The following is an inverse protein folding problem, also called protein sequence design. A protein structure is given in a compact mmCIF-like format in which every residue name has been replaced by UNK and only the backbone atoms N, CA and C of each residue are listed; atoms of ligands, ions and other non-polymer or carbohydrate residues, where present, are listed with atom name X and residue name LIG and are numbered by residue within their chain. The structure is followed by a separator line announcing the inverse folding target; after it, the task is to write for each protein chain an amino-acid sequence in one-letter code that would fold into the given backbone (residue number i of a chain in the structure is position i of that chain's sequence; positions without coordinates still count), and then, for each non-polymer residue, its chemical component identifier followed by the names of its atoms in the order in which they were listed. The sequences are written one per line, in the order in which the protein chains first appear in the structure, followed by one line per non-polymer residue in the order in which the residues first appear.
data_IF_099914824554
#
_entry.id   IF_099914824554
#
_cell.length_a   1.000
_cell.length_b   1.000
_cell.length_c   1.000
_cell.angle_alpha   90.00
_cell.angle_beta   90.00
_cell.angle_gamma   90.00
#
_symmetry.space_group_name_H-M   'P 1'
#
loop_
_entity.id
_entity.type
_entity.pdbx_description
1 polymer ?
#
# COMPACT_ATOMS: atom_id res chain seq x y z
N UNK A 1 16.57 72.50 56.25
CA UNK A 1 16.12 72.66 55.38
C UNK A 1 16.71 71.88 53.98
N UNK A 2 17.23 70.18 54.36
CA UNK A 2 16.41 69.28 54.29
C UNK A 2 15.78 68.88 53.24
N UNK A 3 16.26 67.67 52.85
CA UNK A 3 17.16 66.31 53.02
C UNK A 3 17.05 65.85 51.20
N UNK A 4 17.90 64.71 51.53
CA UNK A 4 17.95 63.38 50.90
C UNK A 4 16.76 62.95 50.03
N UNK A 5 16.58 61.84 48.93
CA UNK A 5 17.69 61.09 48.44
C UNK A 5 17.16 60.13 47.18
N UNK A 6 18.00 59.46 46.15
CA UNK A 6 17.83 58.79 45.50
C UNK A 6 16.31 58.29 44.71
N UNK A 7 16.10 57.63 43.36
CA UNK A 7 17.18 56.43 42.85
C UNK A 7 17.06 56.55 41.40
N UNK A 8 17.78 55.46 40.37
CA UNK A 8 17.78 55.03 39.32
C UNK A 8 16.62 53.99 38.99
N UNK A 9 16.38 54.21 37.31
CA UNK A 9 16.33 53.22 36.61
C UNK A 9 16.35 53.15 35.14
N UNK A 10 17.94 52.75 34.85
CA UNK A 10 18.79 52.10 33.91
C UNK A 10 17.85 52.11 32.42
N UNK A 11 18.39 52.49 31.71
CA UNK A 11 18.70 52.85 29.88
C UNK A 11 18.67 51.43 29.45
N UNK A 12 17.85 51.57 28.73
CA UNK A 12 18.27 50.57 27.20
C UNK A 12 18.13 50.75 25.34
N UNK A 13 19.08 51.08 24.79
CA UNK A 13 19.05 51.83 23.60
C UNK A 13 18.18 50.74 22.55
N UNK A 14 17.28 51.42 21.44
CA UNK A 14 16.77 50.64 20.48
C UNK A 14 17.88 50.34 19.62
N UNK A 15 18.01 49.19 19.23
CA UNK A 15 18.99 48.60 17.79
C UNK A 15 17.65 47.92 17.22
N UNK A 16 18.40 48.87 15.62
CA UNK A 16 17.68 48.82 14.27
C UNK A 16 17.41 47.23 13.97
N UNK A 17 15.69 46.89 13.37
CA UNK A 17 15.53 45.37 13.29
C UNK A 17 15.45 45.29 11.47
N UNK A 18 16.64 44.78 10.96
CA UNK A 18 16.48 44.32 9.52
C UNK A 18 15.43 43.22 9.23
N UNK A 19 14.50 43.40 8.39
CA UNK A 19 13.22 42.82 8.08
C UNK A 19 13.90 42.66 6.76
N UNK A 20 14.75 41.41 6.50
CA UNK A 20 14.65 40.74 5.30
C UNK A 20 13.96 38.88 5.75
N UNK A 21 12.13 39.79 5.88
CA UNK A 21 11.47 38.23 5.29
C UNK A 21 11.72 37.99 4.23
N UNK A 22 11.73 36.60 3.76
CA UNK A 22 11.81 35.79 2.33
C UNK A 22 10.85 36.19 1.82
N UNK A 23 10.74 36.44 0.67
CA UNK A 23 9.35 35.92 -0.16
C UNK A 23 8.48 35.00 0.52
N UNK A 24 7.03 34.97 0.37
CA UNK A 24 6.62 33.91 0.17
C UNK A 24 6.88 33.29 -1.05
N UNK A 25 7.37 32.06 -0.96
CA UNK A 25 7.07 30.81 -1.92
C UNK A 25 6.08 30.78 -2.14
N UNK A 26 6.04 31.20 -3.35
CA UNK A 26 4.78 31.34 -4.77
C UNK A 26 4.46 29.48 -4.49
N UNK A 27 3.80 29.03 -4.52
CA UNK A 27 3.02 27.65 -4.90
C UNK A 27 3.80 27.19 -6.03
N UNK A 28 4.80 26.39 -6.29
CA UNK A 28 4.86 25.99 -7.50
C UNK A 28 4.05 25.55 -8.84
N UNK A 29 3.37 26.20 -9.59
CA UNK A 29 2.41 26.08 -9.91
C UNK A 29 2.12 24.87 -10.74
N UNK A 30 3.21 23.81 -10.71
CA UNK A 30 2.97 22.96 -11.43
C UNK A 30 2.67 22.01 -10.41
N UNK A 31 2.60 21.90 -9.13
CA UNK A 31 2.03 20.78 -8.14
C UNK A 31 0.40 20.71 -8.20
N UNK A 32 -0.17 21.51 -8.87
CA UNK A 32 -1.98 21.28 -8.95
C UNK A 32 -2.12 20.54 -10.32
N UNK A 33 -0.84 20.41 -11.44
CA UNK A 33 -1.28 20.07 -12.54
C UNK A 33 -1.74 17.92 -12.49
N UNK A 34 -1.03 17.59 -11.87
CA UNK A 34 -1.98 15.87 -11.17
C UNK A 34 -3.02 15.96 -10.48
N UNK A 35 -3.11 17.17 -9.62
CA UNK A 35 -4.65 16.86 -8.62
C UNK A 35 -5.54 17.55 -9.63
N UNK A 36 -5.36 18.86 -10.42
CA UNK A 36 -6.38 18.92 -11.27
C UNK A 36 -7.39 18.06 -12.69
N UNK A 37 -6.12 17.24 -12.92
CA UNK A 37 -5.82 16.46 -13.71
C UNK A 37 -6.79 15.44 -13.08
N UNK A 38 -6.70 14.30 -11.90
CA UNK A 38 -7.41 13.73 -11.14
C UNK A 38 -8.93 14.52 -10.83
N UNK A 39 -9.06 15.75 -10.84
CA UNK A 39 -10.53 16.13 -10.24
C UNK A 39 -11.31 16.45 -11.64
N UNK A 40 -10.76 16.70 -12.94
CA UNK A 40 -11.13 16.56 -14.15
C UNK A 40 -12.24 15.28 -14.84
N UNK A 41 -11.33 14.70 -14.19
CA UNK A 41 -11.46 12.89 -14.25
C UNK A 41 -12.88 11.99 -13.46
N UNK A 42 -13.38 11.39 -13.96
CA UNK A 42 -14.31 10.68 -12.91
C UNK A 42 -13.90 9.13 -12.81
N UNK A 43 -14.15 8.67 -11.82
CA UNK A 43 -14.11 7.00 -11.48
C UNK A 43 -14.77 6.75 -12.34
N UNK A 44 -15.60 6.70 -13.28
CA UNK A 44 -16.09 5.93 -14.77
C UNK A 44 -14.78 6.20 -15.56
N UNK A 45 -14.26 7.01 -15.99
CA UNK A 45 -13.84 6.90 -16.68
C UNK A 45 -11.96 6.32 -17.09
N UNK A 46 -11.74 5.80 -15.27
CA UNK A 46 -11.16 4.35 -14.58
C UNK A 46 -11.31 3.19 -15.07
N UNK A 47 -12.70 2.94 -15.64
CA UNK A 47 -13.32 1.94 -15.72
C UNK A 47 -12.56 0.79 -17.16
N UNK A 48 -12.33 -0.27 -17.35
CA UNK A 48 -12.15 -0.73 -18.17
C UNK A 48 -13.39 -1.15 -19.23
N UNK A 49 -13.25 -0.56 -20.74
CA UNK A 49 -14.72 -0.90 -21.56
C UNK A 49 -14.57 -2.50 -21.22
N UNK A 50 -14.02 -3.76 -20.68
CA UNK A 50 -14.07 -4.87 -20.57
C UNK A 50 -14.29 -5.12 -18.79
N UNK A 51 -14.45 -5.35 -17.98
CA UNK A 51 -14.13 -6.23 -16.99
C UNK A 51 -14.81 -7.56 -16.23
N UNK A 52 -14.28 -7.97 -15.59
CA UNK A 52 -15.14 -9.46 -15.00
C UNK A 52 -14.50 -9.03 -13.36
N UNK A 53 -15.81 -9.34 -12.61
CA UNK A 53 -15.68 -9.06 -11.32
C UNK A 53 -16.51 -10.21 -10.55
N UNK A 54 -15.66 -10.34 -9.87
CA UNK A 54 -16.48 -12.24 -8.76
C UNK A 54 -16.52 -11.19 -7.35
N UNK A 55 -17.91 -11.84 -7.21
CA UNK A 55 -19.23 -11.37 -5.93
C UNK A 55 -19.20 -12.97 -5.12
N UNK A 56 -18.68 -13.03 -3.98
CA UNK A 56 -19.17 -13.76 -3.18
C UNK A 56 -20.49 -13.40 -2.39
N UNK A 57 -20.81 -14.74 -1.86
CA UNK A 57 -22.40 -14.47 -0.88
C UNK A 57 -21.29 -14.96 0.60
N UNK A 58 -22.14 -14.15 1.66
CA UNK A 58 -21.55 -14.37 2.96
C UNK A 58 -21.19 -15.53 3.41
N UNK A 59 -22.33 -16.59 2.92
CA UNK A 59 -22.29 -17.62 3.26
C UNK A 59 -21.65 -18.92 2.79
N UNK A 60 -21.36 -18.53 2.10
CA UNK A 60 -19.90 -19.22 1.00
C UNK A 60 -18.92 -19.48 1.86
N UNK A 61 -17.66 -21.23 2.08
CA UNK A 61 -16.97 -21.76 2.84
C UNK A 61 -15.66 -20.74 2.30
N UNK A 62 -15.20 -20.60 3.22
CA UNK A 62 -13.45 -19.38 3.03
C UNK A 62 -12.89 -20.15 2.18
N UNK A 63 -12.35 -21.37 2.18
CA UNK A 63 -11.36 -22.15 1.20
C UNK A 63 -11.79 -22.01 -0.23
N UNK A 64 -13.42 -22.08 0.05
CA UNK A 64 -14.05 -22.09 -1.50
C UNK A 64 -13.76 -20.91 -2.02
N UNK A 65 -13.98 -20.02 -1.56
CA UNK A 65 -13.67 -18.32 -2.22
C UNK A 65 -12.43 -18.05 -2.26
N UNK A 66 -11.39 -18.39 -1.88
CA UNK A 66 -10.01 -18.53 -1.69
C UNK A 66 -9.68 -19.19 -3.07
N UNK A 67 -10.03 -20.39 -3.42
CA UNK A 67 -9.43 -20.84 -4.64
C UNK A 67 -10.63 -20.42 -5.54
N UNK A 68 -11.35 -20.18 -5.41
CA UNK A 68 -12.04 -19.01 -6.58
C UNK A 68 -11.48 -17.68 -6.82
N UNK A 69 -11.19 -17.03 -6.14
CA UNK A 69 -10.06 -15.98 -6.31
C UNK A 69 -8.71 -16.30 -7.04
N UNK A 70 -8.08 -17.36 -6.73
CA UNK A 70 -7.02 -17.87 -7.89
C UNK A 70 -7.25 -17.96 -9.33
N UNK A 71 -8.70 -19.25 -9.05
CA UNK A 71 -9.08 -19.88 -10.34
C UNK A 71 -9.53 -18.82 -10.94
N UNK A 72 -9.71 -17.41 -10.69
CA UNK A 72 -10.38 -16.13 -11.75
C UNK A 72 -8.99 -15.46 -11.99
N UNK A 73 -8.12 -15.52 -10.99
CA UNK A 73 -6.82 -14.47 -11.30
C UNK A 73 -7.09 -13.31 -10.61
N UNK A 74 -8.10 -12.95 -9.70
CA UNK A 74 -8.36 -12.06 -9.26
C UNK A 74 -7.78 -11.97 -7.61
N UNK A 75 -7.52 -11.06 -7.08
CA UNK A 75 -7.03 -10.05 -5.71
C UNK A 75 -7.93 -10.08 -4.47
N UNK A 76 -9.22 -9.78 -4.31
CA UNK A 76 -10.47 -9.64 -4.01
C UNK A 76 -11.81 -9.98 -4.94
N UNK A 77 -12.24 -10.19 -3.88
CA UNK A 77 -13.81 -9.49 -4.42
C UNK A 77 -14.65 -9.21 -3.28
N UNK A 78 -16.22 -8.39 -4.06
CA UNK A 78 -17.38 -7.58 -2.85
C UNK A 78 -17.79 -9.06 -2.30
N UNK A 79 -18.57 -8.37 -0.78
CA UNK A 79 -19.06 -9.82 -0.47
C UNK A 79 -20.74 -9.01 -0.07
N UNK A 80 -21.31 -9.96 -0.83
CA UNK A 80 -23.01 -10.00 -0.84
C UNK A 80 -23.84 -10.78 0.60
N UNK A 81 -24.67 -9.82 1.50
CA UNK A 81 -25.58 -10.70 2.34
C UNK A 81 -26.77 -10.23 1.81
N UNK A 82 -26.91 -11.71 1.37
CA UNK A 82 -28.62 -11.90 1.43
C UNK A 82 -29.44 -11.83 1.82
N UNK A 83 -29.23 -11.61 3.23
CA UNK A 83 -30.27 -11.44 4.80
C UNK A 83 -30.26 -9.93 4.30
N UNK A 84 -29.09 -9.10 4.47
CA UNK A 84 -29.03 -7.55 4.55
C UNK A 84 -29.36 -7.25 2.99
N UNK A 85 -29.52 -7.71 1.92
CA UNK A 85 -29.23 -7.25 0.48
C UNK A 85 -28.57 -5.93 0.06
N UNK A 86 -27.48 -6.65 0.86
CA UNK A 86 -26.33 -5.22 0.30
C UNK A 86 -24.66 -5.75 0.21
N UNK A 87 -24.69 -4.92 -0.21
CA UNK A 87 -22.38 -5.32 -0.03
C UNK A 87 -22.04 -4.74 1.34
N UNK A 88 -21.53 -5.68 2.29
CA UNK A 88 -21.00 -6.00 3.42
C UNK A 88 -19.36 -5.54 3.40
N UNK A 89 -18.64 -5.96 2.55
CA UNK A 89 -17.38 -5.44 2.59
C UNK A 89 -16.78 -6.52 1.77
N UNK A 90 -15.27 -6.32 1.89
CA UNK A 90 -14.05 -6.92 0.87
C UNK A 90 -13.69 -8.37 1.04
N UNK A 91 -13.42 -9.31 0.66
CA UNK A 91 -12.65 -10.34 0.99
C UNK A 91 -11.10 -10.16 -0.02
N UNK A 92 -10.23 -10.08 0.70
CA UNK A 92 -8.64 -9.89 0.55
C UNK A 92 -7.98 -10.68 0.89
N UNK A 93 -6.75 -10.88 0.08
CA UNK A 93 -5.39 -12.02 0.27
C UNK A 93 -5.28 -11.77 1.99
N UNK A 94 -5.19 -10.25 2.37
CA UNK A 94 -4.74 -10.14 3.79
C UNK A 94 -5.78 -10.85 4.52
N UNK A 95 -7.13 -11.47 4.45
CA UNK A 95 -7.80 -12.25 5.18
C UNK A 95 -7.04 -13.65 5.13
N UNK A 96 -6.69 -14.05 4.20
CA UNK A 96 -6.15 -15.50 3.62
C UNK A 96 -5.24 -15.13 4.89
N UNK A 97 -4.07 -14.52 4.92
CA UNK A 97 -3.12 -14.64 5.73
C UNK A 97 -3.62 -14.34 7.45
N UNK A 98 -4.43 -13.61 7.58
CA UNK A 98 -4.84 -13.53 9.08
C UNK A 98 -5.46 -14.44 9.80
N UNK A 99 -6.20 -15.58 8.72
CA UNK A 99 -6.37 -17.07 8.83
C UNK A 99 -5.70 -17.75 9.47
N UNK A 100 -4.20 -17.77 8.38
CA UNK A 100 -3.21 -18.78 8.37
C UNK A 100 -2.50 -18.64 9.42
N UNK A 101 -2.45 -17.36 9.94
CA UNK A 101 -1.20 -16.54 10.96
C UNK A 101 -2.40 -16.90 12.54
N UNK A 102 -3.07 -16.98 12.51
CA UNK A 102 -4.30 -17.39 13.61
C UNK A 102 -4.33 -18.70 13.53
N UNK A 103 -4.82 -19.57 12.64
CA UNK A 103 -4.74 -21.08 13.21
C UNK A 103 -3.92 -21.67 12.82
N UNK A 104 -3.02 -21.31 12.23
CA UNK A 104 -1.46 -22.09 12.22
C UNK A 104 -0.99 -22.44 13.05
N UNK A 105 -0.60 -24.10 13.50
CA UNK A 105 -0.07 -24.33 14.80
C UNK A 105 1.25 -25.46 14.37
N UNK A 106 0.79 -26.17 13.39
CA UNK A 106 2.43 -26.95 13.11
C UNK A 106 2.26 -27.55 11.44
N UNK A 107 2.89 -28.14 10.83
CA UNK A 107 2.82 -28.78 9.61
C UNK A 107 2.15 -30.09 9.63
N UNK A 108 1.79 -30.29 10.50
CA UNK A 108 1.69 -31.57 10.63
C UNK A 108 -0.27 -31.65 10.71
N UNK A 109 -0.47 -30.83 11.71
CA UNK A 109 -1.83 -30.24 12.05
C UNK A 109 -2.89 -29.37 10.85
N UNK A 110 -3.73 -30.30 10.24
CA UNK A 110 -5.00 -29.14 9.24
C UNK A 110 -5.16 -28.47 10.14
N UNK A 111 -5.27 -26.95 8.99
CA UNK A 111 -6.20 -25.79 9.44
C UNK A 111 -7.50 -25.98 9.30
N UNK A 112 -8.01 -26.75 10.50
CA UNK A 112 -9.30 -27.21 10.02
C UNK A 112 -10.43 -25.83 10.33
N UNK A 113 -10.45 -24.96 10.46
CA UNK A 113 -11.02 -23.64 10.83
C UNK A 113 -10.96 -23.11 8.78
N UNK A 114 -10.11 -23.14 8.50
CA UNK A 114 -10.05 -22.60 6.89
C UNK A 114 -10.81 -23.50 6.33
N UNK A 115 -10.90 -24.78 6.10
CA UNK A 115 -12.19 -25.51 5.73
C UNK A 115 -13.30 -25.39 5.95
N UNK A 116 -13.95 -25.30 7.10
CA UNK A 116 -14.96 -25.40 7.55
C UNK A 116 -15.92 -23.78 7.86
N UNK A 117 -14.51 -23.06 8.48
CA UNK A 117 -15.59 -21.70 7.94
C UNK A 117 -15.92 -20.80 6.97
N UNK A 118 -16.91 -20.46 7.21
CA UNK A 118 -17.92 -19.58 5.95
C UNK A 118 -17.64 -17.79 6.42
N UNK A 119 -17.23 -17.40 5.17
CA UNK A 119 -16.84 -15.75 5.24
C UNK A 119 -17.98 -15.07 6.28
N UNK A 120 -19.37 -15.07 6.14
CA UNK A 120 -20.00 -14.66 7.57
C UNK A 120 -19.06 -14.56 9.01
N UNK A 121 -18.95 -16.13 9.23
CA UNK A 121 -18.21 -16.55 10.63
C UNK A 121 -17.11 -15.66 10.54
N UNK A 122 -15.98 -15.98 9.84
CA UNK A 122 -14.71 -15.38 10.00
C UNK A 122 -14.62 -14.12 10.14
N UNK A 123 -15.67 -13.24 9.02
CA UNK A 123 -15.88 -11.78 9.49
C UNK A 123 -16.63 -11.20 10.75
N UNK A 124 -17.41 -11.95 11.37
CA UNK A 124 -17.54 -11.83 13.01
C UNK A 124 -16.64 -12.08 14.11
N UNK A 125 -15.68 -13.19 13.97
CA UNK A 125 -14.54 -13.50 14.70
C UNK A 125 -13.16 -12.10 14.54
N UNK A 126 -13.12 -11.84 13.04
CA UNK A 126 -12.24 -10.74 12.74
C UNK A 126 -13.11 -9.26 13.37
N UNK A 127 -14.10 -9.15 13.20
CA UNK A 127 -14.84 -7.59 13.33
C UNK A 127 -15.39 -7.40 14.78
N UNK A 128 -15.07 -8.74 15.22
CA UNK A 128 -16.06 -8.41 17.04
C UNK A 128 -15.09 -6.93 17.67
N UNK A 129 -14.12 -6.37 16.70
CA UNK A 129 -13.31 -5.02 17.23
C UNK A 129 -13.61 -4.16 16.41
N UNK A 130 -14.55 -4.13 15.72
CA UNK A 130 -14.49 -2.83 14.82
C UNK A 130 -15.26 -3.13 13.42
N UNK A 131 -16.10 -1.74 13.70
CA UNK A 131 -17.59 -1.77 12.57
C UNK A 131 -16.94 -1.64 11.10
N UNK A 132 -16.35 -2.16 10.80
CA UNK A 132 -16.32 -1.87 9.35
C UNK A 132 -17.22 -1.93 8.24
N UNK A 133 -17.92 -0.88 8.37
CA UNK A 133 -18.30 -1.12 6.90
C UNK A 133 -18.36 -0.84 5.10
N UNK A 134 -18.32 -1.24 4.61
CA UNK A 134 -17.84 -1.28 3.44
C UNK A 134 -17.79 0.23 3.07
N UNK A 135 -16.17 0.09 2.53
CA UNK A 135 -16.19 2.03 1.54
C UNK A 135 -16.40 1.80 0.54
N UNK A 136 -17.57 2.47 -0.28
CA UNK A 136 -17.46 2.66 -1.62
C UNK A 136 -17.24 4.01 -2.16
N UNK A 137 -17.40 4.19 -3.37
CA UNK A 137 -17.43 5.28 -4.33
C UNK A 137 -18.27 5.52 -5.56
N UNK A 138 -19.28 6.24 -5.97
CA UNK A 138 -20.15 6.28 -7.01
C UNK A 138 -19.34 6.73 -8.30
N UNK A 139 -19.59 6.38 -9.34
CA UNK A 139 -18.86 6.24 -10.66
C UNK A 139 -18.94 8.06 -11.23
N UNK A 140 -19.48 8.70 -10.71
CA UNK A 140 -19.55 9.94 -10.71
C UNK A 140 -18.71 10.49 -9.67
N UNK A 141 -18.29 10.29 -9.02
CA UNK A 141 -17.33 11.23 -8.05
C UNK A 141 -16.12 10.88 -8.95
N UNK A 142 -15.18 11.78 -8.64
CA UNK A 142 -14.02 12.07 -8.83
C UNK A 142 -12.70 11.28 -9.19
N UNK A 143 -11.59 11.18 -9.65
CA UNK A 143 -10.76 10.42 -9.26
C UNK A 143 -9.54 11.03 -8.19
N UNK A 144 -9.77 12.10 -7.65
CA UNK A 144 -9.42 13.01 -6.66
C UNK A 144 -10.32 12.51 -5.29
N UNK A 145 -11.35 12.44 -5.55
CA UNK A 145 -12.12 11.58 -4.06
C UNK A 145 -11.85 10.10 -3.96
N UNK A 146 -11.71 9.35 -4.98
CA UNK A 146 -11.30 8.11 -4.93
C UNK A 146 -10.04 7.91 -4.01
N UNK A 147 -8.79 8.67 -4.27
CA UNK A 147 -7.57 8.49 -3.71
C UNK A 147 -7.65 8.84 -2.57
N UNK A 148 -8.24 9.79 -2.46
CA UNK A 148 -8.46 10.37 -1.09
C UNK A 148 -9.28 9.65 -0.17
N UNK A 149 -10.17 9.00 -0.64
CA UNK A 149 -10.64 7.48 -0.01
C UNK A 149 -9.56 6.17 0.41
N UNK A 150 -8.84 6.11 -1.00
CA UNK A 150 -7.99 4.85 -0.41
C UNK A 150 -6.72 5.23 0.38
N UNK A 151 -6.48 6.62 0.47
CA UNK A 151 -5.65 7.20 1.65
C UNK A 151 -5.81 6.85 2.66
N UNK A 152 -6.85 7.80 2.76
CA UNK A 152 -7.63 8.08 3.94
C UNK A 152 -7.72 6.94 5.10
N UNK A 153 -8.39 6.10 4.34
CA UNK A 153 -9.37 5.25 5.08
C UNK A 153 -8.13 3.72 4.86
N UNK A 154 -7.04 3.83 4.47
CA UNK A 154 -5.67 2.63 4.20
C UNK A 154 -5.82 1.66 3.51
N UNK A 155 -7.08 1.60 2.64
CA UNK A 155 -7.28 0.25 2.15
C UNK A 155 -6.78 0.57 0.58
N UNK A 156 -6.69 -1.03 -0.20
CA UNK A 156 -6.02 -0.99 -1.21
C UNK A 156 -6.84 -0.99 -2.70
N UNK A 157 -8.54 -1.41 -2.21
CA UNK A 157 -9.58 -1.83 -3.21
C UNK A 157 -10.76 -1.16 -2.58
N UNK A 158 -10.85 0.29 -3.46
CA UNK A 158 -12.53 0.89 -3.70
C UNK A 158 -13.22 -0.02 -4.53
N UNK A 159 -14.20 -0.88 -4.46
CA UNK A 159 -15.74 -0.73 -4.68
C UNK A 159 -16.26 0.55 -5.06
N UNK A 160 -16.63 0.72 -7.06
CA UNK A 160 -17.16 1.72 -7.34
C UNK A 160 -18.95 1.07 -7.78
N UNK A 161 -19.86 1.46 -7.32
CA UNK A 161 -20.72 1.45 -6.91
C UNK A 161 -22.38 1.87 -7.26
N UNK A 162 -22.73 1.50 -8.39
CA UNK A 162 -23.50 2.70 -9.34
C UNK A 162 -25.01 2.45 -8.06
N UNK A 163 -25.11 3.55 -7.71
CA UNK A 163 -26.33 4.25 -6.64
C UNK A 163 -27.59 4.20 -7.46
N UNK A 164 -27.80 4.15 -8.50
CA UNK A 164 -29.10 3.27 -8.93
C UNK A 164 -29.84 2.19 -9.15
N UNK A 165 -28.72 0.94 -9.71
CA UNK A 165 -29.05 -0.35 -9.75
C UNK A 165 -28.64 -1.04 -8.30
N UNK A 166 -27.19 -0.21 -7.89
CA UNK A 166 -26.78 -1.05 -6.62
C UNK A 166 -25.82 -1.86 -6.71
N UNK A 167 -25.22 -2.36 -8.39
CA UNK A 167 -23.96 -3.18 -9.10
C UNK A 167 -23.07 -2.16 -8.70
N UNK A 168 -22.26 -3.47 -8.39
CA UNK A 168 -20.57 -2.74 -8.29
C UNK A 168 -20.13 -3.39 -9.75
N UNK A 169 -19.93 -1.85 -10.48
CA UNK A 169 -19.29 -1.75 -11.55
C UNK A 169 -18.10 -2.39 -12.23
N UNK A 170 -17.31 -1.78 -11.42
CA UNK A 170 -15.80 -2.19 -10.73
C UNK A 170 -15.06 -1.96 -9.28
N UNK A 171 -13.19 -2.69 -9.54
CA UNK A 171 -13.24 -2.25 -8.45
C UNK A 171 -11.75 -1.66 -8.44
N UNK A 172 -11.52 -0.12 -8.09
CA UNK A 172 -10.38 0.86 -8.42
C UNK A 172 -9.40 0.94 -7.37
N UNK A 173 -7.78 0.43 -8.00
CA UNK A 173 -6.92 0.16 -7.05
C UNK A 173 -6.13 1.18 -7.29
N UNK A 174 -4.88 1.66 -6.72
CA UNK A 174 -3.84 2.86 -7.06
C UNK A 174 -2.84 2.15 -8.31
N UNK A 175 -2.66 1.22 -8.82
CA UNK A 175 -2.63 0.14 -9.55
C UNK A 175 -3.04 1.19 -10.80
N UNK A 176 -4.53 0.75 -10.75
CA UNK A 176 -4.87 1.34 -11.80
C UNK A 176 -5.01 2.56 -12.33
N UNK A 177 -5.24 3.38 -11.03
CA UNK A 177 -4.84 4.75 -10.90
C UNK A 177 -3.87 5.42 -12.05
N UNK A 178 -2.85 4.34 -11.63
CA UNK A 178 -1.33 4.84 -11.92
C UNK A 178 -1.44 4.61 -13.05
N UNK A 179 -2.01 3.26 -13.84
CA UNK A 179 -2.47 3.17 -15.39
C UNK A 179 -2.95 4.39 -16.27
N UNK A 180 -4.05 4.54 -15.15
CA UNK A 180 -5.08 5.72 -16.07
C UNK A 180 -4.08 6.63 -16.12
N UNK A 181 -2.89 7.20 -14.81
CA UNK A 181 -2.18 8.48 -15.44
C UNK A 181 -1.20 8.10 -16.67
N UNK A 182 -0.41 6.84 -16.11
CA UNK A 182 0.43 6.64 -17.70
C UNK A 182 0.16 6.38 -18.95
N UNK A 183 -1.18 5.72 -19.21
CA UNK A 183 -2.38 5.95 -20.27
C UNK A 183 -2.25 7.40 -20.72
N UNK A 184 -2.99 7.98 -20.26
CA UNK A 184 -3.53 9.80 -20.47
C UNK A 184 -2.02 10.95 -20.32
N UNK A 185 -1.07 10.43 -19.59
CA UNK A 185 0.44 11.30 -19.33
C UNK A 185 0.75 11.95 -20.74
N UNK A 186 0.38 11.32 -21.81
CA UNK A 186 1.05 12.53 -22.87
C UNK A 186 0.18 13.59 -23.24
N UNK A 187 -0.88 13.59 -22.76
CA UNK A 187 -1.75 15.30 -22.27
C UNK A 187 -1.62 15.35 -20.86
N UNK A 188 -0.78 15.32 -20.84
CA UNK A 188 -0.29 16.05 -19.13
C UNK A 188 0.74 16.95 -19.24
N UNK A 189 0.66 18.16 -18.90
CA UNK A 189 1.92 18.98 -19.27
C UNK A 189 2.88 18.50 -17.60
N UNK A 190 3.93 17.90 -18.55
CA UNK A 190 4.82 17.29 -17.65
C UNK A 190 5.71 18.46 -16.05
N UNK A 191 5.24 18.54 -15.08
CA UNK A 191 5.66 18.87 -13.92
C UNK A 191 7.11 19.01 -13.92
N UNK A 192 7.81 20.01 -13.46
CA UNK A 192 9.09 19.84 -13.56
C UNK A 192 10.03 18.81 -12.21
N UNK A 193 8.84 19.04 -11.00
CA UNK A 193 9.01 17.87 -9.87
C UNK A 193 9.49 16.26 -10.67
N UNK A 194 8.88 15.82 -11.32
CA UNK A 194 9.43 14.70 -12.23
C UNK A 194 10.83 14.26 -12.39
N UNK A 195 11.34 15.38 -12.68
CA UNK A 195 13.09 15.12 -12.78
C UNK A 195 14.12 15.38 -12.06
N UNK A 196 13.00 15.36 -10.45
CA UNK A 196 13.54 15.27 -8.92
C UNK A 196 13.88 13.89 -8.98
N UNK A 197 15.39 13.70 -8.37
CA UNK A 197 15.90 12.29 -8.49
C UNK A 197 15.13 11.29 -7.05
N UNK A 198 15.11 10.18 -6.90
CA UNK A 198 13.89 9.94 -5.83
C UNK A 198 15.07 9.69 -4.59
N UNK A 199 16.15 10.28 -4.32
CA UNK A 199 16.98 10.58 -3.05
C UNK A 199 16.41 11.64 -2.89
N UNK A 200 16.03 13.11 -3.54
CA UNK A 200 15.83 14.35 -3.20
C UNK A 200 14.41 14.75 -2.87
N UNK A 201 13.80 13.83 -3.18
CA UNK A 201 11.80 13.71 -3.21
C UNK A 201 11.86 12.29 -1.53
N UNK A 202 10.77 13.10 -0.54
CA UNK A 202 10.29 12.10 0.54
C UNK A 202 9.25 11.46 0.22
N UNK A 203 9.74 10.44 -1.25
CA UNK A 203 8.49 9.67 -1.41
C UNK A 203 9.11 8.04 -1.14
N UNK A 204 8.63 7.26 -0.57
CA UNK A 204 9.06 6.03 -0.18
C UNK A 204 9.05 5.74 1.30
N UNK A 205 9.60 4.69 2.21
CA UNK A 205 9.92 4.33 2.95
C UNK A 205 11.39 3.74 3.21
N UNK A 206 12.14 4.36 3.75
CA UNK A 206 13.66 4.96 3.95
C UNK A 206 14.25 4.31 5.14
N UNK A 207 13.47 3.93 6.21
CA UNK A 207 13.84 3.47 7.94
C UNK A 207 13.06 2.36 8.00
N UNK A 208 13.62 1.74 8.94
CA UNK A 208 12.57 0.61 9.61
C UNK A 208 12.37 -0.54 8.22
N UNK A 209 12.88 -0.70 7.41
CA UNK A 209 12.25 -1.50 6.15
C UNK A 209 12.55 -2.78 6.69
N UNK A 210 10.78 -3.20 6.54
CA UNK A 210 10.26 -4.70 6.85
C UNK A 210 11.19 -5.54 6.09
N UNK A 211 12.31 -6.96 6.13
CA UNK A 211 12.79 -7.74 5.24
C UNK A 211 12.67 -9.23 5.74
N UNK A 212 12.84 -10.17 5.24
CA UNK A 212 13.17 -11.50 5.45
C UNK A 212 14.09 -12.06 5.13
N UNK A 213 14.76 -13.04 5.99
CA UNK A 213 15.96 -13.98 5.54
C UNK A 213 15.49 -15.11 4.25
N UNK A 214 16.27 -15.29 3.25
CA UNK A 214 15.80 -16.77 2.56
C UNK A 214 15.94 -18.18 2.99
N UNK A 215 16.63 -18.15 4.69
CA UNK A 215 16.66 -19.18 5.25
C UNK A 215 15.07 -19.17 6.41
N UNK A 216 14.99 -18.16 6.22
CA UNK A 216 13.35 -18.02 7.12
C UNK A 216 12.41 -18.73 7.07
N UNK A 217 11.36 -18.67 7.70
CA UNK A 217 9.95 -19.70 7.17
C UNK A 217 9.10 -18.61 6.39
N UNK A 218 7.94 -19.42 5.73
CA UNK A 218 6.82 -18.47 5.18
C UNK A 218 6.06 -18.06 6.25
N UNK A 219 6.11 -18.93 7.49
CA UNK A 219 5.20 -18.30 8.46
C UNK A 219 6.04 -16.95 9.15
N UNK A 220 7.14 -16.72 9.22
CA UNK A 220 8.09 -15.67 9.92
C UNK A 220 7.77 -14.55 8.95
N UNK A 221 7.73 -14.81 7.46
CA UNK A 221 6.81 -13.54 6.65
C UNK A 221 5.39 -13.39 7.03
N UNK A 222 4.64 -14.14 7.09
CA UNK A 222 3.35 -14.13 7.82
C UNK A 222 3.32 -12.96 8.91
N UNK A 223 3.60 -13.74 9.93
CA UNK A 223 3.90 -12.50 11.40
C UNK A 223 4.72 -11.16 11.02
N UNK A 224 5.40 -10.88 9.68
CA UNK A 224 5.68 -9.65 9.42
C UNK A 224 4.61 -9.07 9.07
N UNK A 225 3.85 -9.74 7.95
CA UNK A 225 2.86 -9.07 6.97
C UNK A 225 1.83 -8.51 8.06
N UNK A 226 1.38 -9.68 9.23
CA UNK A 226 0.18 -8.86 10.19
C UNK A 226 0.67 -7.89 11.38
N UNK A 227 1.79 -8.24 11.43
CA UNK A 227 2.53 -6.83 12.42
C UNK A 227 2.71 -5.82 12.17
N UNK A 228 3.18 -5.82 10.71
CA UNK A 228 4.01 -4.47 9.96
C UNK A 228 3.10 -3.83 9.12
N UNK A 229 1.75 -4.90 8.73
CA UNK A 229 1.16 -4.23 7.72
C UNK A 229 1.38 -3.82 6.55
N UNK A 230 2.35 -4.51 5.92
CA UNK A 230 3.04 -4.75 5.07
C UNK A 230 2.73 -5.18 3.80
N UNK A 231 2.88 -4.71 2.23
CA UNK A 231 2.51 -5.20 1.28
C UNK A 231 3.27 -6.41 0.49
N UNK A 232 4.54 -6.25 0.73
CA UNK A 232 5.37 -7.08 0.25
C UNK A 232 6.87 -6.95 1.29
N UNK A 233 7.74 -8.09 1.22
CA UNK A 233 8.44 -8.21 2.10
C UNK A 233 9.83 -8.25 1.02
N UNK A 234 11.04 -6.85 1.42
CA UNK A 234 12.24 -7.76 0.41
C UNK A 234 12.98 -9.02 0.61
N UNK A 235 12.83 -10.02 0.37
CA UNK A 235 13.78 -11.42 0.67
C UNK A 235 15.42 -11.25 0.33
N UNK A 236 15.75 -11.18 1.54
CA UNK A 236 17.63 -11.19 1.81
C UNK A 236 18.71 -12.47 1.47
N UNK A 237 19.65 -12.34 1.48
CA UNK A 237 20.50 -13.04 1.53
C UNK A 237 21.13 -12.89 2.60
N UNK A 238 22.16 -13.85 3.12
CA UNK A 238 23.49 -13.60 4.23
C UNK A 238 24.18 -12.54 3.89
N UNK A 239 24.26 -11.58 3.19
CA UNK A 239 25.16 -10.42 2.77
C UNK A 239 24.09 -9.31 2.94
N UNK A 240 22.93 -9.87 2.91
CA UNK A 240 22.21 -8.74 2.75
C UNK A 240 21.40 -7.37 1.53
N UNK A 241 22.21 -8.75 0.25
CA UNK A 241 21.67 -8.60 -0.77
C UNK A 241 19.94 -9.02 -1.30
N UNK A 242 19.32 -8.08 -1.69
CA UNK A 242 17.83 -8.24 -2.27
C UNK A 242 18.11 -9.46 -3.43
N UNK A 243 17.31 -10.47 -3.03
CA UNK A 243 17.36 -11.84 -3.69
C UNK A 243 15.98 -12.02 -4.81
N UNK A 244 15.23 -11.48 -3.68
CA UNK A 244 13.48 -11.52 -4.37
C UNK A 244 12.51 -10.91 -3.61
N UNK A 245 11.22 -10.76 -4.05
CA UNK A 245 10.34 -9.83 -3.25
C UNK A 245 9.09 -10.72 -2.75
N UNK A 246 9.04 -10.93 -1.52
CA UNK A 246 7.80 -11.76 -1.11
C UNK A 246 6.73 -11.25 -1.00
N UNK A 247 5.72 -11.05 -1.75
CA UNK A 247 4.07 -10.44 -1.32
C UNK A 247 3.33 -11.12 -1.29
N UNK A 248 2.06 -10.33 -0.60
CA UNK A 248 0.65 -10.72 0.15
C UNK A 248 0.06 -11.75 -1.17
N UNK A 249 0.29 -10.98 -2.34
CA UNK A 249 -0.04 -11.89 -3.63
C UNK A 249 0.83 -13.65 -3.77
N UNK A 250 1.91 -13.57 -3.02
CA UNK A 250 2.24 -14.81 -3.46
C UNK A 250 2.07 -16.14 -2.47
N UNK A 251 1.33 -15.48 -0.92
CA UNK A 251 0.80 -16.30 -0.19
C UNK A 251 -0.59 -16.92 -0.65
N UNK A 252 -0.95 -16.16 -1.81
CA UNK A 252 -2.32 -16.66 -2.08
C UNK A 252 -2.59 -18.17 -2.96
N UNK A 253 -0.70 -17.99 -3.60
CA UNK A 253 -0.44 -19.38 -4.14
C UNK A 253 -0.12 -20.47 -3.69
N UNK A 254 -0.35 -20.11 -2.11
CA UNK A 254 -0.05 -21.69 -1.26
C UNK A 254 -1.31 -22.26 -1.64
N UNK A 255 -2.80 -21.42 -1.41
CA UNK A 255 -4.40 -21.75 -1.61
C UNK A 255 -4.52 -22.87 -3.13
N UNK A 256 -3.62 -21.86 -3.93
CA UNK A 256 -3.60 -22.36 -5.62
C UNK A 256 -3.10 -23.84 -5.48
N UNK A 257 -1.84 -23.99 -4.66
CA UNK A 257 -1.24 -25.46 -4.70
C UNK A 257 -1.49 -26.51 -3.46
N UNK A 258 -2.18 -25.91 -2.88
CA UNK A 258 -2.49 -26.81 -1.27
C UNK A 258 -1.42 -27.03 -0.98
N UNK A 259 -0.79 -25.72 -0.22
CA UNK A 259 0.52 -26.61 0.40
C UNK A 259 0.44 -25.28 1.37
N UNK A 260 -0.46 -24.91 1.80
CA UNK A 260 -0.94 -23.72 3.28
C UNK A 260 -0.70 -24.58 4.46
N UNK A 261 -0.56 -26.07 4.08
CA UNK A 261 -0.45 -26.93 5.91
C UNK A 261 1.05 -26.72 6.07
N UNK A 262 1.80 -26.57 5.11
CA UNK A 262 3.60 -26.46 5.26
C UNK A 262 3.97 -24.67 5.52
N UNK A 263 3.55 -24.23 6.30
CA UNK A 263 4.13 -22.72 6.39
C UNK A 263 5.54 -22.63 6.80
N UNK A 264 6.18 -23.84 7.17
CA UNK A 264 7.36 -23.93 7.57
C UNK A 264 8.65 -23.93 6.78
N UNK A 265 8.11 -24.14 5.27
CA UNK A 265 9.12 -24.41 4.02
C UNK A 265 9.47 -22.75 4.10
N UNK A 266 11.16 -22.78 3.68
CA UNK A 266 11.83 -21.39 3.77
C UNK A 266 11.46 -20.86 2.60
N UNK A 267 11.91 -19.59 2.76
CA UNK A 267 11.38 -18.35 1.82
C UNK A 267 12.12 -18.73 0.59
N UNK A 268 13.53 -19.25 0.39
CA UNK A 268 13.99 -20.21 -0.71
C UNK A 268 13.08 -20.65 -1.81
N UNK A 269 12.45 -21.87 -0.89
CA UNK A 269 11.42 -23.33 -1.34
C UNK A 269 10.46 -22.04 -1.93
N UNK A 270 9.91 -20.83 -1.14
CA UNK A 270 8.52 -20.70 -1.46
C UNK A 270 8.66 -19.86 -2.66
N UNK A 271 9.85 -18.86 -2.93
CA UNK A 271 10.28 -18.30 -3.89
C UNK A 271 10.50 -19.36 -4.89
N UNK A 272 11.17 -20.60 -5.30
CA UNK A 272 11.46 -21.67 -6.13
C UNK A 272 10.11 -21.95 -6.61
N UNK A 273 8.93 -22.37 -5.74
CA UNK A 273 7.91 -22.99 -6.08
C UNK A 273 7.13 -21.74 -6.96
N UNK A 274 7.35 -20.39 -7.40
CA UNK A 274 6.79 -19.84 -8.15
C UNK A 274 6.72 -20.14 -9.80
N UNK A 275 5.70 -21.01 -10.07
CA UNK A 275 5.86 -21.43 -11.55
C UNK A 275 5.53 -20.89 -12.77
N UNK A 276 5.49 -19.51 -12.43
CA UNK A 276 5.54 -18.80 -14.09
C UNK A 276 6.67 -17.37 -13.86
N UNK A 277 7.55 -17.13 -13.21
CA UNK A 277 7.64 -15.68 -13.24
C UNK A 277 8.90 -15.52 -12.65
N UNK A 278 10.03 -15.87 -13.13
CA UNK A 278 10.80 -15.34 -12.43
C UNK A 278 11.36 -14.51 -13.25
N UNK A 279 10.11 -13.11 -13.08
CA UNK A 279 11.03 -11.66 -13.43
C UNK A 279 11.61 -11.00 -11.83
N UNK A 280 12.86 -10.71 -12.48
CA UNK A 280 13.81 -10.39 -11.13
C UNK A 280 12.85 -9.64 -10.49
N UNK A 281 13.45 -9.21 -9.05
CA UNK A 281 12.63 -7.83 -8.42
C UNK A 281 13.08 -6.71 -8.96
N UNK A 282 12.08 -5.90 -9.50
CA UNK A 282 12.22 -4.56 -9.71
C UNK A 282 12.60 -3.30 -8.84
N UNK A 283 13.74 -2.77 -9.32
CA UNK A 283 14.54 -2.34 -8.36
C UNK A 283 14.53 -0.85 -8.69
N UNK A 284 15.11 0.08 -8.35
CA UNK A 284 15.51 1.16 -8.07
C UNK A 284 16.48 1.71 -7.69
N UNK A 285 17.30 2.97 -8.00
CA UNK A 285 18.38 3.21 -7.48
C UNK A 285 18.05 4.59 -7.48
N UNK A 286 19.03 5.67 -6.12
CA UNK A 286 18.94 6.60 -5.42
C UNK A 286 18.90 8.26 -6.65
N UNK A 287 19.74 7.95 -7.86
CA UNK A 287 19.45 8.69 -8.95
C UNK A 287 18.68 8.88 -9.70
N UNK A 288 17.88 7.74 -9.82
CA UNK A 288 16.47 7.53 -10.74
C UNK A 288 15.68 9.17 -10.46
N UNK A 289 14.85 9.23 -11.29
CA UNK A 289 14.01 10.43 -11.84
C UNK A 289 12.66 9.87 -11.00
N UNK A 290 12.19 10.50 -11.02
CA UNK A 290 10.56 10.38 -10.34
C UNK A 290 9.81 9.90 -12.09
N UNK A 291 10.26 10.36 -12.40
CA UNK A 291 9.51 9.97 -14.29
C UNK A 291 9.73 8.72 -14.25
N UNK A 292 11.06 8.24 -14.53
CA UNK A 292 11.90 6.77 -14.43
C UNK A 292 11.21 5.76 -13.90
N UNK A 293 10.70 6.22 -12.46
CA UNK A 293 10.28 5.16 -11.61
C UNK A 293 8.59 4.70 -11.80
N UNK A 294 8.01 6.07 -12.02
CA UNK A 294 6.68 5.94 -12.46
C UNK A 294 6.73 5.11 -13.42
N UNK A 295 7.08 5.36 -14.75
CA UNK A 295 6.94 4.68 -15.94
C UNK A 295 7.45 3.23 -15.57
N UNK A 296 8.34 2.70 -15.22
CA UNK A 296 8.79 1.62 -14.63
C UNK A 296 7.40 0.91 -14.09
N UNK A 297 6.80 1.15 -12.53
CA UNK A 297 5.91 1.10 -12.18
C UNK A 297 4.43 0.45 -13.06
N UNK A 298 3.99 1.22 -13.66
CA UNK A 298 3.06 1.10 -15.18
C UNK A 298 3.60 0.69 -16.04
N UNK A 299 4.65 0.13 -16.52
CA UNK A 299 4.95 -0.62 -18.02
C UNK A 299 5.16 -1.91 -17.35
N UNK A 300 5.57 -1.99 -15.58
CA UNK A 300 6.07 -3.64 -15.53
C UNK A 300 4.75 -3.91 -14.81
N UNK A 301 3.88 -3.06 -14.39
CA UNK A 301 2.61 -3.54 -13.97
C UNK A 301 2.49 -4.32 -12.10
N UNK A 302 3.93 -3.24 -11.82
CA UNK A 302 4.03 -4.06 -9.62
C UNK A 302 3.54 -2.65 -9.17
N UNK A 303 3.05 -3.41 -7.78
CA UNK A 303 2.66 -2.38 -6.58
C UNK A 303 3.92 -1.19 -6.44
N UNK A 304 4.85 -1.94 -6.33
CA UNK A 304 6.20 -1.18 -5.85
C UNK A 304 7.52 -1.83 -6.52
N UNK A 305 9.00 -0.37 -6.25
CA UNK A 305 10.19 -0.90 -6.59
C UNK A 305 10.82 -1.61 -5.30
N UNK A 306 12.05 -1.88 -5.47
CA UNK A 306 13.30 -1.97 -4.03
C UNK A 306 13.86 -1.33 -4.09
N UNK A 307 14.37 -0.18 -3.52
CA UNK A 307 15.27 0.83 -3.50
C UNK A 307 16.40 0.27 -2.83
N UNK A 308 17.27 0.34 -4.04
CA UNK A 308 18.75 -0.70 -3.43
C UNK A 308 20.11 0.31 -3.92
N UNK A 309 21.21 -0.18 -3.50
CA UNK A 309 22.35 0.59 -3.52
C UNK A 309 22.94 0.04 -4.97
N UNK A 310 24.49 0.27 -5.56
CA UNK A 310 25.61 -0.09 -6.16
C UNK A 310 24.96 -2.32 -6.09
N UNK A 311 25.58 -2.59 -4.68
CA UNK A 311 25.68 -3.63 -4.15
C UNK A 311 23.89 -4.83 -4.21
N UNK A 312 23.29 -4.09 -4.88
CA UNK A 312 21.57 -4.44 -4.58
C UNK A 312 21.38 -4.59 -2.96
N UNK A 313 21.75 -3.89 -2.14
CA UNK A 313 21.89 -4.01 -0.65
C UNK A 313 20.63 -2.81 -0.55
N UNK A 314 19.43 -3.14 0.42
CA UNK A 314 18.50 -2.27 0.48
C UNK A 314 19.06 -0.76 1.20
N UNK A 315 18.77 0.31 0.57
CA UNK A 315 18.79 1.45 0.94
C UNK A 315 18.68 1.86 2.04
N UNK A 316 19.34 2.16 3.13
CA UNK A 316 18.33 3.00 4.81
C UNK A 316 18.97 4.28 4.71
N UNK A 317 18.23 5.20 5.10
CA UNK A 317 18.82 6.43 6.11
C UNK A 317 19.16 6.26 7.28
N UNK A 318 20.13 5.34 7.49
CA UNK A 318 20.65 5.75 8.58
C UNK A 318 21.99 4.62 9.22
N UNK A 319 22.90 5.10 8.36
CA UNK A 319 24.29 5.47 8.44
C UNK A 319 24.89 7.04 8.29
N UNK A 320 24.23 7.94 8.41
CA UNK A 320 24.54 8.93 9.68
C UNK A 320 23.88 10.08 10.15
N UNK A 321 24.25 10.61 11.03
CA UNK A 321 24.34 11.60 12.28
C UNK A 321 22.74 11.49 12.87
N UNK A 322 22.87 11.32 14.44
CA UNK A 322 21.58 12.31 15.10
C UNK A 322 21.52 13.15 15.01
N UNK A 323 20.12 13.44 14.79
CA UNK A 323 19.49 15.14 15.45
C UNK A 323 18.24 14.55 14.84
N UNK A 324 17.34 15.40 16.08
CA UNK A 324 15.95 15.67 16.20
C UNK A 324 15.26 15.27 15.54
N UNK A 325 14.22 14.36 16.80
CA UNK A 325 12.59 14.33 16.10
C UNK A 325 11.89 15.31 15.42
N UNK A 326 10.69 14.69 14.72
CA UNK A 326 9.65 15.02 14.34
C UNK A 326 9.18 14.61 12.76
N UNK A 327 9.55 13.58 11.85
CA UNK A 327 8.67 13.28 11.24
C UNK A 327 8.03 12.25 10.84
N UNK A 328 6.58 12.80 11.23
CA UNK A 328 5.30 11.44 10.85
C UNK A 328 5.51 10.52 9.70
N UNK A 329 5.40 9.53 9.41
CA UNK A 329 5.16 8.22 8.57
C UNK A 329 4.22 8.87 7.27
N UNK A 330 4.66 9.15 6.12
CA UNK A 330 4.50 8.52 4.94
C UNK A 330 4.24 7.68 4.05
N UNK A 331 3.89 6.71 4.38
CA UNK A 331 4.01 5.49 3.77
C UNK A 331 3.46 5.32 2.38
N UNK A 332 3.82 5.83 1.20
CA UNK A 332 3.24 5.60 0.11
C UNK A 332 2.94 3.80 -0.70
#
# INVERSE_FOLDING_TARGET
MDEDEEDDVLSMESGGVCTYAPPPLEPDPDIFIYMNFMKSHTCYDAIPTSSKLVIFDTTLQVKKAFFALVANGVRAAPLWDNKLKCFVGMLTITDFINILHRYYKSPLVQIYELEEHKIETWREIYLEYSTNRLISITPDCSLFDAIYSLLKNKIHRLPIIDPISGDVLHILTHKRILKFLHIFGSMIPKPRFLQKQIGEVAIGTFRQIATVQESASVHDALMIFVERRVSALPVVNEEGKVVALYSRFDVINLAAQKTYNNLNMTMREAIASRACCVEGVLKCYHHETLETIIDRIAKAEVHRLVLVDSEDVIFTTGHAVQTSETARECDL
#
